data_IF_769386697880
#
_entry.id   IF_769386697880
#
_cell.length_a   1.000
_cell.length_b   1.000
_cell.length_c   1.000
_cell.angle_alpha   90.00
_cell.angle_beta   90.00
_cell.angle_gamma   90.00
#
_symmetry.space_group_name_H-M   'P 1'
#
loop_
_entity.id
_entity.type
_entity.pdbx_description
1 polymer ?
#
# COMPACT_ATOMS: atom_id res chain seq x y z
N UNK A 1 10.12 13.21 11.98
CA UNK A 1 9.80 11.59 11.78
C UNK A 1 8.49 11.40 12.21
N UNK A 2 7.94 10.71 11.35
CA UNK A 2 6.18 10.77 11.53
C UNK A 2 5.92 9.55 12.66
N UNK A 3 4.50 9.96 13.40
CA UNK A 3 4.70 8.64 14.64
C UNK A 3 2.77 9.20 14.87
N UNK A 4 2.16 8.26 15.14
CA UNK A 4 1.18 8.22 15.79
C UNK A 4 0.78 7.63 17.09
N UNK A 5 0.01 8.39 17.80
CA UNK A 5 -0.08 7.82 18.95
C UNK A 5 -1.38 8.00 19.87
N UNK A 6 -1.89 7.05 21.03
CA UNK A 6 -3.02 7.17 21.21
C UNK A 6 -2.55 6.16 22.94
N UNK A 7 -3.03 7.54 24.04
CA UNK A 7 -2.72 7.24 25.24
C UNK A 7 -0.93 6.77 25.11
N UNK A 8 -1.09 5.57 25.78
CA UNK A 8 0.60 5.23 26.41
C UNK A 8 1.28 4.71 24.69
N UNK A 9 -0.01 4.19 23.74
CA UNK A 9 0.64 3.53 22.75
C UNK A 9 1.42 4.81 21.76
N UNK A 10 2.50 4.10 21.03
CA UNK A 10 3.06 4.99 20.16
C UNK A 10 3.58 4.11 18.82
N UNK A 11 3.50 4.10 17.19
CA UNK A 11 4.01 3.51 16.23
C UNK A 11 4.61 4.69 15.55
N UNK A 12 6.01 4.68 15.17
CA UNK A 12 6.63 5.65 14.59
C UNK A 12 6.82 4.75 13.05
N UNK A 13 6.91 5.76 11.71
CA UNK A 13 6.57 5.07 10.68
C UNK A 13 8.12 4.46 10.30
N UNK A 14 9.21 4.40 10.97
CA UNK A 14 10.68 3.69 11.04
C UNK A 14 10.12 2.39 11.37
N UNK A 15 8.98 2.11 12.78
CA UNK A 15 8.64 0.82 13.12
C UNK A 15 7.86 -0.01 12.26
N UNK A 16 6.56 0.94 11.73
CA UNK A 16 5.99 0.04 11.09
C UNK A 16 6.76 -0.32 9.23
N UNK A 17 7.58 0.50 8.76
CA UNK A 17 8.04 0.42 7.92
C UNK A 17 8.97 -1.16 7.63
N UNK A 18 9.59 -1.29 8.86
CA UNK A 18 10.67 -2.34 8.90
C UNK A 18 9.48 -3.64 9.11
N UNK A 19 8.20 -3.43 10.00
CA UNK A 19 7.51 -4.68 9.99
C UNK A 19 7.06 -4.52 8.48
N UNK A 20 6.91 -4.16 7.92
CA UNK A 20 6.27 -4.33 6.34
C UNK A 20 7.12 -5.09 5.47
N UNK A 21 8.22 -4.08 5.71
CA UNK A 21 10.12 -4.80 4.94
C UNK A 21 9.84 -5.94 4.93
N UNK A 22 9.84 -6.32 6.28
CA UNK A 22 10.67 -7.81 7.26
C UNK A 22 9.80 -9.28 6.81
N UNK A 23 8.73 -8.42 6.23
CA UNK A 23 7.46 -9.19 6.79
C UNK A 23 6.71 -9.71 5.11
N UNK A 24 6.50 -8.96 4.29
CA UNK A 24 6.04 -8.74 2.98
C UNK A 24 6.54 -8.47 2.10
N UNK A 25 6.52 -8.54 0.19
CA UNK A 25 7.14 -8.28 -0.28
C UNK A 25 7.27 -6.85 -1.04
N UNK A 26 6.37 -6.02 -0.06
CA UNK A 26 6.68 -4.53 -0.60
C UNK A 26 7.75 -3.96 0.04
N UNK A 27 8.41 -2.77 -0.87
CA UNK A 27 9.45 -1.97 0.17
C UNK A 27 8.85 -0.43 0.20
N UNK A 28 9.22 0.11 1.42
CA UNK A 28 8.43 1.54 1.92
C UNK A 28 9.76 2.69 0.59
N UNK A 29 9.30 3.31 0.00
CA UNK A 29 9.64 3.81 -0.29
C UNK A 29 9.58 5.86 0.05
N UNK A 30 8.96 5.93 0.48
CA UNK A 30 8.44 7.06 1.05
C UNK A 30 7.24 7.55 2.31
N UNK A 31 8.43 8.33 3.04
CA UNK A 31 7.29 8.80 4.13
C UNK A 31 5.97 10.05 3.52
N UNK A 32 4.80 9.84 3.12
CA UNK A 32 3.84 10.83 2.57
C UNK A 32 2.71 11.33 4.11
N UNK A 33 3.33 11.26 5.31
CA UNK A 33 2.20 11.43 6.21
C UNK A 33 2.20 12.65 6.67
N UNK A 34 2.36 13.65 6.36
CA UNK A 34 2.74 15.07 6.07
C UNK A 34 1.49 15.62 5.18
N UNK A 35 1.72 15.03 4.32
CA UNK A 35 0.23 15.54 2.81
C UNK A 35 -1.04 14.79 3.89
N UNK A 36 -1.23 14.24 4.36
CA UNK A 36 -2.62 14.00 4.85
C UNK A 36 -3.18 14.78 5.60
N UNK A 37 -2.49 15.91 6.50
CA UNK A 37 -2.18 16.93 7.47
C UNK A 37 -3.01 16.66 8.41
N UNK A 38 -2.89 15.63 9.40
CA UNK A 38 -3.35 14.93 10.29
C UNK A 38 -2.22 14.20 11.10
N UNK A 39 -2.43 14.26 12.54
CA UNK A 39 -1.15 13.62 13.38
C UNK A 39 -1.57 12.39 13.55
N UNK A 40 -2.93 11.93 13.38
CA UNK A 40 -3.57 10.35 13.52
C UNK A 40 -3.06 9.24 12.55
N UNK A 41 -2.36 9.83 11.45
CA UNK A 41 -2.45 8.85 10.35
C UNK A 41 -1.38 8.88 10.05
N UNK A 42 -0.54 7.59 9.62
CA UNK A 42 0.87 7.56 8.69
C UNK A 42 0.31 7.31 7.40
N UNK A 43 1.29 8.10 6.73
CA UNK A 43 0.97 7.52 5.07
C UNK A 43 2.35 6.98 4.50
N UNK A 44 2.48 6.00 3.69
CA UNK A 44 3.19 5.12 3.14
C UNK A 44 3.06 5.30 1.53
N UNK A 45 4.75 5.86 0.66
CA UNK A 45 4.44 5.03 0.04
C UNK A 45 5.41 3.81 -0.25
N UNK A 46 4.42 3.04 -1.08
CA UNK A 46 4.51 1.37 -1.18
C UNK A 46 4.94 0.86 -2.42
N UNK A 47 6.09 -0.10 -2.79
CA UNK A 47 6.56 -0.56 -4.38
C UNK A 47 6.53 -2.33 -4.25
N UNK A 48 6.13 -2.62 -5.22
CA UNK A 48 6.26 -4.18 -5.28
C UNK A 48 6.87 -4.88 -6.43
N UNK A 49 7.59 -5.79 -6.70
CA UNK A 49 8.24 -5.81 -7.86
C UNK A 49 6.93 -6.42 -9.03
N UNK A 50 6.95 -5.79 -10.01
CA UNK A 50 5.47 -6.32 -11.31
C UNK A 50 6.23 -7.56 -12.05
N UNK A 51 7.83 -8.14 -12.01
CA UNK A 51 7.84 -9.53 -12.53
C UNK A 51 7.50 -10.61 -11.75
N UNK A 52 7.03 -10.21 -9.85
CA UNK A 52 6.71 -11.55 -9.01
C UNK A 52 5.32 -11.33 -9.12
N UNK A 53 4.66 -10.22 -9.71
CA UNK A 53 2.82 -10.32 -9.60
C UNK A 53 3.09 -11.13 -10.84
N UNK A 54 3.68 -10.76 -11.96
CA UNK A 54 3.31 -11.39 -13.26
C UNK A 54 3.77 -12.97 -13.00
N UNK A 55 4.16 -13.69 -12.38
CA UNK A 55 4.94 -14.57 -12.49
C UNK A 55 3.52 -15.27 -11.72
N UNK A 56 2.87 -15.05 -10.71
CA UNK A 56 2.37 -15.32 -9.68
C UNK A 56 0.81 -15.09 -10.11
N UNK A 57 0.34 -14.96 -11.44
CA UNK A 57 -0.25 -14.89 -12.27
C UNK A 57 -0.42 -15.32 -13.39
N UNK A 58 0.83 -15.93 -13.53
CA UNK A 58 0.86 -16.86 -14.86
C UNK A 58 1.06 -18.36 -14.37
N UNK A 59 1.19 -18.07 -12.82
CA UNK A 59 0.62 -19.80 -12.17
C UNK A 59 -0.67 -20.04 -12.18
N UNK A 60 -1.40 -18.84 -12.03
CA UNK A 60 -3.15 -19.10 -11.65
C UNK A 60 -3.73 -19.56 -12.90
N UNK A 61 -2.61 -19.80 -14.01
CA UNK A 61 -3.56 -20.33 -15.43
C UNK A 61 -3.98 -19.19 -15.92
N UNK A 62 -3.82 -17.86 -15.56
CA UNK A 62 -4.61 -17.03 -16.40
C UNK A 62 -4.34 -16.55 -17.66
N UNK A 63 -5.17 -16.63 -18.66
CA UNK A 63 -4.44 -16.27 -19.79
C UNK A 63 -4.79 -15.51 -20.31
N UNK A 64 -4.03 -14.23 -19.99
CA UNK A 64 -3.91 -12.57 -20.22
C UNK A 64 -3.03 -12.41 -21.30
N UNK A 65 -3.56 -12.21 -22.76
CA UNK A 65 -2.44 -11.73 -23.44
C UNK A 65 -2.53 -9.89 -23.50
N UNK A 66 -1.08 -10.12 -22.95
CA UNK A 66 -0.47 -8.16 -23.22
C UNK A 66 -0.84 -7.79 -24.40
N UNK A 67 -0.74 -8.43 -25.42
CA UNK A 67 -0.98 -8.18 -26.71
C UNK A 67 -1.95 -7.31 -26.87
N UNK A 68 -3.11 -8.45 -26.98
CA UNK A 68 -4.06 -7.78 -26.82
C UNK A 68 -5.08 -7.07 -26.32
N UNK A 69 -4.77 -6.53 -24.64
CA UNK A 69 -5.06 -5.68 -23.66
C UNK A 69 -4.34 -5.43 -23.24
N UNK A 70 -3.34 -3.79 -23.36
CA UNK A 70 -2.58 -4.23 -22.18
C UNK A 70 -3.30 -3.29 -20.69
N UNK A 71 -4.24 -2.67 -21.06
CA UNK A 71 -4.83 -1.98 -19.57
C UNK A 71 -5.48 -3.15 -18.90
N UNK A 72 -5.69 -4.13 -19.59
CA UNK A 72 -6.58 -5.19 -18.86
C UNK A 72 -6.05 -6.01 -17.75
N UNK A 73 -4.05 -6.40 -18.36
CA UNK A 73 -3.33 -6.59 -18.28
C UNK A 73 -2.68 -5.84 -16.83
N UNK A 74 -2.75 -4.52 -17.22
CA UNK A 74 -2.14 -3.51 -16.00
C UNK A 74 -3.20 -3.70 -15.51
N UNK A 75 -4.50 -3.59 -14.82
CA UNK A 75 -5.69 -3.79 -14.10
C UNK A 75 -5.41 -4.99 -13.18
N UNK A 76 -5.00 -6.25 -13.83
CA UNK A 76 -5.00 -7.17 -13.26
C UNK A 76 -3.40 -7.52 -12.36
N UNK A 77 -2.62 -6.59 -12.28
CA UNK A 77 -1.62 -6.60 -12.00
C UNK A 77 -1.49 -5.63 -10.33
N UNK A 78 -2.18 -4.70 -10.90
CA UNK A 78 -2.27 -3.34 -9.89
C UNK A 78 -3.70 -4.61 -8.61
N UNK A 79 -4.72 -5.23 -8.96
CA UNK A 79 -5.29 -6.16 -8.22
C UNK A 79 -4.65 -7.51 -7.66
N UNK A 80 -3.72 -7.53 -8.17
CA UNK A 80 -2.47 -8.83 -7.64
C UNK A 80 -1.82 -7.94 -6.60
N UNK A 81 -1.28 -6.67 -6.81
CA UNK A 81 -0.75 -5.99 -5.24
C UNK A 81 -1.53 -5.54 -4.44
N UNK A 82 -2.63 -5.19 -4.59
CA UNK A 82 -3.81 -5.33 -3.33
C UNK A 82 -3.79 -6.40 -2.58
N UNK A 83 -4.35 -7.62 -3.50
CA UNK A 83 -4.07 -8.98 -2.61
C UNK A 83 -3.08 -9.48 -1.79
N UNK A 84 -1.65 -8.79 -2.09
CA UNK A 84 -0.44 -9.25 -1.88
C UNK A 84 -0.58 -7.74 -0.35
N UNK A 85 -1.12 -6.85 -0.82
CA UNK A 85 -1.36 -5.58 0.52
C UNK A 85 -2.05 -6.61 1.92
N UNK A 86 -2.84 -7.48 1.69
CA UNK A 86 -3.33 -8.12 2.53
C UNK A 86 -2.70 -9.04 3.96
N UNK A 87 -1.25 -9.57 3.47
CA UNK A 87 -0.03 -9.15 4.25
C UNK A 87 -0.06 -8.47 5.27
N UNK A 88 0.41 -7.01 4.78
CA UNK A 88 0.28 -6.26 5.74
C UNK A 88 -0.73 -6.11 6.58
N UNK A 89 -1.70 -6.40 6.65
CA UNK A 89 -3.03 -6.42 7.43
C UNK A 89 -2.37 -7.00 8.85
N UNK A 90 -1.89 -8.45 8.19
CA UNK A 90 -1.74 -10.06 8.91
C UNK A 90 -0.50 -9.33 10.12
N UNK A 91 0.51 -8.58 9.69
CA UNK A 91 1.67 -8.27 10.22
C UNK A 91 1.56 -6.68 11.19
N UNK A 92 0.90 -6.35 10.87
CA UNK A 92 0.19 -5.01 12.09
C UNK A 92 -0.13 -5.19 13.43
N UNK A 93 0.16 -4.37 14.41
CA UNK A 93 -0.59 -4.52 15.44
C UNK A 93 -1.58 -4.86 15.40
N UNK A 94 -1.92 -5.20 16.19
CA UNK A 94 -4.09 -5.42 16.22
C UNK A 94 -4.86 -4.12 16.57
N UNK A 95 -4.43 -3.31 16.88
CA UNK A 95 -4.68 -1.72 17.57
C UNK A 95 -4.96 -0.86 16.33
N UNK A 96 -4.42 -1.32 14.96
CA UNK A 96 -3.98 -0.49 13.78
C UNK A 96 -5.39 -0.79 12.44
N UNK A 97 -5.61 -0.07 12.29
CA UNK A 97 -6.38 -0.28 10.98
C UNK A 97 -5.39 0.18 9.61
N UNK A 98 -5.53 -0.38 8.45
CA UNK A 98 -4.91 -0.14 7.00
C UNK A 98 -5.76 0.06 6.02
N UNK A 99 -5.75 1.27 5.28
CA UNK A 99 -6.06 1.23 4.08
C UNK A 99 -5.05 1.17 2.94
N UNK A 100 -5.40 0.27 1.77
CA UNK A 100 -4.48 0.72 0.70
C UNK A 100 -4.67 0.76 -0.68
N UNK A 101 -4.13 0.97 -1.36
CA UNK A 101 -4.61 1.31 -3.14
C UNK A 101 -3.22 0.85 -4.11
N UNK A 102 -3.53 0.40 -4.71
CA UNK A 102 -2.43 0.48 -5.69
C UNK A 102 -2.95 1.37 -6.78
N UNK A 103 -2.26 2.30 -7.08
CA UNK A 103 -2.59 3.52 -8.55
C UNK A 103 -1.32 3.46 -9.44
N UNK A 104 -0.18 3.07 -9.21
CA UNK A 104 0.39 3.39 -10.73
C UNK A 104 1.04 1.98 -11.03
N UNK A 105 1.56 1.56 -12.04
CA UNK A 105 2.42 0.64 -12.60
C UNK A 105 3.57 1.54 -13.50
N UNK A 106 4.84 1.37 -12.77
CA UNK A 106 5.85 2.46 -13.43
C UNK A 106 6.82 1.38 -14.46
N UNK A 107 6.71 1.12 -15.52
CA UNK A 107 6.88 -0.02 -16.20
C UNK A 107 8.60 0.22 -16.53
N UNK A 108 9.20 1.58 -16.50
CA UNK A 108 11.18 2.24 -16.23
C UNK A 108 11.52 1.18 -15.64
N UNK A 109 10.87 1.46 -13.98
CA UNK A 109 11.24 0.66 -12.60
C UNK A 109 10.42 -0.76 -12.94
N UNK A 110 9.34 -1.44 -13.39
CA UNK A 110 9.05 -2.87 -13.23
C UNK A 110 8.46 -2.75 -12.15
N UNK A 111 7.50 -1.89 -11.60
CA UNK A 111 7.46 -1.97 -10.09
C UNK A 111 5.63 -1.09 -10.28
N UNK A 112 5.05 -1.95 -8.94
CA UNK A 112 3.63 -1.43 -8.10
C UNK A 112 3.55 -0.54 -7.86
N UNK A 113 3.15 0.67 -7.73
CA UNK A 113 2.82 2.00 -6.62
C UNK A 113 1.76 2.05 -5.80
N UNK A 114 1.71 1.73 -4.36
CA UNK A 114 0.93 1.63 -3.52
C UNK A 114 1.03 2.50 -2.59
N UNK A 115 -0.28 2.83 -2.56
CA UNK A 115 -0.66 4.30 -1.49
C UNK A 115 -1.11 3.15 -0.28
N UNK A 116 -0.65 2.83 1.56
CA UNK A 116 -0.83 2.69 2.54
C UNK A 116 -0.89 3.90 3.43
N UNK A 117 -2.34 4.02 4.10
CA UNK A 117 -2.72 4.45 5.27
C UNK A 117 -2.64 3.52 6.20
N UNK A 118 -2.21 4.21 7.15
CA UNK A 118 -2.62 3.23 8.59
C UNK A 118 -2.86 4.51 9.89
N UNK A 119 -3.76 4.07 10.77
CA UNK A 119 -4.61 4.68 11.86
C UNK A 119 -4.89 3.67 13.18
N UNK A 120 -4.98 4.07 14.42
CA UNK A 120 -5.27 3.62 15.08
C UNK A 120 -6.74 2.91 15.02
N UNK A 121 -7.41 2.30 15.63
CA UNK A 121 -8.81 2.02 14.61
C UNK A 121 -9.95 2.84 15.28
N UNK A 122 -9.31 3.56 16.59
CA UNK A 122 -10.40 4.37 17.30
C UNK A 122 -11.18 5.33 15.98
N UNK A 123 -10.27 5.78 15.00
CA UNK A 123 -10.31 7.02 13.87
C UNK A 123 -11.38 5.79 12.90
N UNK A 124 -11.34 4.71 12.69
CA UNK A 124 -12.47 4.00 12.27
C UNK A 124 -12.32 3.76 10.90
N UNK A 125 -12.50 3.14 9.86
CA UNK A 125 -12.26 2.09 8.58
C UNK A 125 -12.84 3.86 7.35
N UNK A 126 -13.58 4.32 7.21
CA UNK A 126 -14.44 5.17 6.88
C UNK A 126 -13.44 6.43 6.98
N UNK A 127 -13.38 6.94 7.70
CA UNK A 127 -12.52 7.60 8.01
C UNK A 127 -10.36 7.52 7.09
N UNK A 128 -10.14 6.58 7.92
CA UNK A 128 -8.75 6.30 7.11
C UNK A 128 -9.12 6.23 5.46
N UNK A 129 -10.36 5.82 5.00
CA UNK A 129 -10.42 5.28 3.69
C UNK A 129 -10.31 6.86 2.91
N UNK A 130 -11.36 7.70 3.76
CA UNK A 130 -11.17 8.88 3.37
C UNK A 130 -10.20 9.73 3.19
N UNK A 131 -9.11 9.54 3.96
CA UNK A 131 -7.72 10.08 3.99
C UNK A 131 -6.85 9.48 2.83
N UNK A 132 -7.16 8.35 2.67
CA UNK A 132 -6.30 7.48 1.54
C UNK A 132 -6.91 7.91 0.19
N UNK A 133 -8.17 7.73 0.04
CA UNK A 133 -8.92 8.51 -1.01
C UNK A 133 -7.86 10.28 -1.59
N UNK A 134 -7.61 11.06 -0.61
CA UNK A 134 -7.71 11.62 -1.30
C UNK A 134 -5.93 12.38 -0.84
N UNK A 135 -5.30 11.50 -0.37
CA UNK A 135 -3.91 11.38 -1.07
C UNK A 135 -3.63 10.56 -2.28
N UNK A 136 -4.59 9.51 -2.85
CA UNK A 136 -4.59 9.39 -3.89
C UNK A 136 -4.91 10.36 -5.31
N UNK A 137 -5.56 11.36 -5.32
CA UNK A 137 -5.63 12.47 -5.94
C UNK A 137 -4.27 13.47 -5.85
N UNK A 138 -3.55 13.31 -4.57
CA UNK A 138 -2.63 14.54 -4.38
C UNK A 138 -1.18 13.68 -5.05
N UNK A 139 -1.20 12.43 -5.49
CA UNK A 139 -0.21 11.66 -5.19
C UNK A 139 0.00 11.06 -6.97
N UNK A 140 -1.43 10.96 -7.49
CA UNK A 140 -1.43 10.45 -8.74
C UNK A 140 -1.46 11.29 -9.60
N UNK A 141 -1.08 12.83 -9.16
CA UNK A 141 -1.18 14.09 -10.31
C UNK A 141 0.40 14.10 -10.58
#
# INVERSE_FOLDING_TARGET
MSDIREGKKQYTFDELSKLIKDNTEFDVTMDISSRTKREDVLAFILQCDAEALKKDLEEEELELDIDEDEEAFISELMNKADEYAVEIEEVLPEDLLAYYYAFEYDEDEGVIKTILVISFESLGELKLRDVGNRLITVVGD
#
